data_IF_050864580579
#
_entry.id   IF_050864580579
#
_cell.length_a   1.000
_cell.length_b   1.000
_cell.length_c   1.000
_cell.angle_alpha   90.00
_cell.angle_beta   90.00
_cell.angle_gamma   90.00
#
_symmetry.space_group_name_H-M   'P 1'
#
loop_
_entity.id
_entity.type
_entity.pdbx_description
1 polymer ?
#
# COMPACT_ATOMS: atom_id res chain seq x y z
N UNK A 1 -35.43 16.84 61.64
CA UNK A 1 -34.69 18.02 60.38
C UNK A 1 -33.54 16.66 59.68
N UNK A 2 -33.91 16.67 58.56
CA UNK A 2 -32.94 15.74 57.16
C UNK A 2 -31.69 15.46 57.14
N UNK A 3 -31.06 15.33 56.63
CA UNK A 3 -29.39 14.98 56.36
C UNK A 3 -29.19 14.85 55.45
N UNK A 4 -28.61 16.43 54.34
CA UNK A 4 -28.37 16.36 53.54
C UNK A 4 -27.64 15.34 52.57
N UNK A 5 -28.72 14.89 51.34
CA UNK A 5 -27.36 14.20 50.56
C UNK A 5 -26.03 14.34 49.91
N UNK A 6 -24.99 13.46 50.37
CA UNK A 6 -23.93 13.85 49.99
C UNK A 6 -24.14 13.51 48.33
N UNK A 7 -24.20 14.86 47.75
CA UNK A 7 -23.70 14.31 46.11
C UNK A 7 -22.01 13.68 45.48
N UNK A 8 -22.54 12.44 45.08
CA UNK A 8 -21.61 11.53 44.35
C UNK A 8 -21.02 12.86 43.09
N UNK A 9 -19.72 13.89 43.45
CA UNK A 9 -18.82 14.12 42.38
C UNK A 9 -18.42 12.82 41.66
N UNK A 10 -18.90 12.67 40.72
CA UNK A 10 -18.47 11.44 39.48
C UNK A 10 -16.74 12.42 39.15
N UNK A 11 -15.78 11.74 39.75
CA UNK A 11 -14.83 12.32 38.84
C UNK A 11 -14.52 12.27 37.35
N UNK A 12 -14.75 12.87 36.47
CA UNK A 12 -14.35 12.88 34.98
C UNK A 12 -13.06 12.85 34.78
N UNK A 13 -12.85 11.32 33.89
CA UNK A 13 -11.36 10.85 33.98
C UNK A 13 -11.00 12.21 32.82
N UNK A 14 -9.80 12.35 33.97
CA UNK A 14 -8.71 13.18 33.60
C UNK A 14 -8.52 13.22 31.99
N UNK A 15 -9.16 13.71 31.34
CA UNK A 15 -8.92 13.79 29.81
C UNK A 15 -7.39 14.24 29.66
N UNK A 16 -6.18 13.02 29.36
CA UNK A 16 -5.61 13.86 28.87
C UNK A 16 -5.25 14.11 27.13
N UNK A 17 -5.24 15.48 27.16
CA UNK A 17 -5.11 15.63 25.64
C UNK A 17 -3.58 14.88 24.78
N UNK A 18 -3.87 14.36 23.93
CA UNK A 18 -3.01 13.17 23.01
C UNK A 18 -1.82 14.11 22.66
N UNK A 19 -0.64 14.29 22.41
CA UNK A 19 0.43 14.57 22.15
C UNK A 19 0.87 14.86 20.40
N UNK A 20 1.16 16.27 20.41
CA UNK A 20 1.42 16.55 19.65
C UNK A 20 2.08 15.31 18.24
N UNK A 21 3.00 14.70 18.54
CA UNK A 21 3.90 13.55 18.30
C UNK A 21 3.07 12.27 18.18
N UNK A 22 2.27 12.04 18.95
CA UNK A 22 1.18 10.59 18.54
C UNK A 22 0.50 10.74 17.97
N UNK A 23 -0.11 11.92 17.44
CA UNK A 23 -0.89 12.47 16.36
C UNK A 23 -0.22 12.39 14.81
N UNK A 24 1.07 12.92 15.20
CA UNK A 24 1.43 12.90 14.01
C UNK A 24 1.74 11.68 13.57
N UNK A 25 2.39 10.85 14.55
CA UNK A 25 2.66 9.32 14.35
C UNK A 25 1.63 8.35 13.59
N UNK A 26 -0.08 8.92 14.53
CA UNK A 26 -0.91 8.01 14.16
C UNK A 26 -1.47 8.61 12.35
N UNK A 27 -1.05 10.23 11.64
CA UNK A 27 -1.15 10.20 10.42
C UNK A 27 -0.38 9.62 9.26
N UNK A 28 1.03 9.12 9.71
CA UNK A 28 2.10 8.93 9.03
C UNK A 28 1.48 7.40 8.90
N UNK A 29 1.08 6.64 9.79
CA UNK A 29 1.28 5.38 9.73
C UNK A 29 -0.59 5.10 8.93
N UNK A 30 -1.71 5.99 9.22
CA UNK A 30 -2.69 5.91 8.48
C UNK A 30 -2.18 6.50 7.04
N UNK A 31 -1.18 7.55 6.35
CA UNK A 31 -0.60 7.27 5.30
C UNK A 31 0.24 6.10 4.47
N UNK A 32 0.78 5.36 5.52
CA UNK A 32 0.92 4.35 4.63
C UNK A 32 0.25 3.40 4.40
N UNK A 33 -0.79 2.86 5.90
CA UNK A 33 -1.61 1.77 5.43
C UNK A 33 -2.69 2.15 4.09
N UNK A 34 -2.90 3.47 3.67
CA UNK A 34 -3.88 3.82 2.70
C UNK A 34 -3.11 3.94 1.60
N UNK A 35 -1.75 4.53 1.69
CA UNK A 35 -0.48 3.88 0.46
C UNK A 35 -0.77 2.72 0.31
N UNK A 36 -0.35 1.83 1.26
CA UNK A 36 -0.17 0.15 0.75
C UNK A 36 -1.59 -0.43 0.21
N UNK A 37 -2.64 -0.27 0.61
CA UNK A 37 -3.75 -0.04 0.30
C UNK A 37 -4.23 0.06 -0.85
N UNK A 38 -4.00 1.04 -1.36
CA UNK A 38 -4.19 1.83 -3.12
C UNK A 38 -3.59 1.04 -3.64
N UNK A 39 -1.81 0.58 -3.48
CA UNK A 39 -0.84 -0.02 -4.31
C UNK A 39 -1.20 -1.56 -4.14
N UNK A 40 -1.77 -2.28 -3.39
CA UNK A 40 -2.29 -3.58 -3.44
C UNK A 40 -3.26 -3.27 -4.46
N UNK A 41 -4.45 -2.27 -4.60
CA UNK A 41 -5.43 -2.71 -5.68
C UNK A 41 -5.02 -2.18 -6.64
N UNK A 42 -4.06 -1.61 -6.87
CA UNK A 42 -4.14 -0.90 -8.27
C UNK A 42 -2.74 -2.59 -8.86
N UNK A 43 -2.08 -3.11 -8.06
CA UNK A 43 -1.86 -4.30 -8.83
C UNK A 43 -2.60 -5.30 -9.32
N UNK A 44 -3.69 -5.58 -8.14
CA UNK A 44 -4.85 -6.58 -8.39
C UNK A 44 -5.72 -6.40 -9.76
N UNK A 45 -5.88 -4.68 -9.94
CA UNK A 45 -6.78 -4.54 -11.40
C UNK A 45 -5.70 -3.90 -12.02
N UNK A 46 -4.65 -3.96 -12.15
CA UNK A 46 -3.44 -3.96 -13.22
C UNK A 46 -3.83 -4.48 -14.32
N UNK A 47 -4.34 -3.81 -15.35
CA UNK A 47 -4.73 -4.20 -16.78
C UNK A 47 -3.23 -5.70 -17.42
N UNK A 48 -3.78 -6.29 -18.09
CA UNK A 48 -2.99 -6.95 -18.73
C UNK A 48 -2.14 -6.45 -20.03
N UNK A 49 -0.66 -6.82 -20.24
CA UNK A 49 -0.03 -5.83 -21.27
C UNK A 49 0.43 -4.55 -20.94
N UNK A 50 0.27 -4.11 -19.02
CA UNK A 50 0.28 -2.97 -18.90
C UNK A 50 2.13 -2.50 -19.35
N UNK A 51 3.36 -3.48 -19.39
CA UNK A 51 4.72 -3.29 -19.96
C UNK A 51 4.02 -2.03 -21.64
N UNK A 52 3.30 -2.71 -22.52
CA UNK A 52 3.43 -1.97 -23.76
C UNK A 52 2.93 -0.44 -23.30
N UNK A 53 1.80 -0.24 -22.11
CA UNK A 53 0.81 1.15 -22.03
C UNK A 53 1.73 1.73 -21.05
N UNK A 54 2.68 1.42 -20.11
CA UNK A 54 3.90 2.07 -19.90
C UNK A 54 4.57 3.51 -20.24
N UNK A 55 4.90 3.31 -21.87
CA UNK A 55 5.74 4.46 -21.85
C UNK A 55 4.91 5.42 -22.54
N UNK A 56 3.52 5.44 -22.60
CA UNK A 56 2.44 6.71 -23.40
C UNK A 56 1.54 7.22 -21.47
N UNK A 57 2.09 6.74 -20.51
CA UNK A 57 1.56 7.12 -19.35
C UNK A 57 0.96 8.75 -19.05
N UNK A 58 -0.12 8.97 -19.27
CA UNK A 58 -0.48 10.32 -19.09
C UNK A 58 -1.02 10.55 -18.05
N UNK A 59 -1.09 11.58 -17.76
CA UNK A 59 -1.13 12.05 -16.08
C UNK A 59 -2.49 12.11 -15.65
N UNK A 60 -3.18 11.98 -16.73
CA UNK A 60 -4.85 11.29 -16.70
C UNK A 60 -4.43 9.72 -15.71
N UNK A 61 -3.83 9.09 -16.23
CA UNK A 61 -4.04 7.60 -16.06
C UNK A 61 -3.15 7.37 -14.48
N UNK A 62 -2.79 8.72 -13.98
CA UNK A 62 -2.25 8.49 -12.90
C UNK A 62 -3.64 8.59 -11.76
N UNK A 63 -5.11 9.33 -12.19
CA UNK A 63 -5.74 10.18 -11.20
C UNK A 63 -6.48 9.23 -10.40
N UNK A 64 -7.24 7.88 -11.28
CA UNK A 64 -7.76 6.61 -10.51
C UNK A 64 -6.79 6.25 -9.36
N UNK A 65 -5.59 6.34 -9.38
CA UNK A 65 -4.42 5.79 -7.88
C UNK A 65 -4.87 7.03 -6.95
N UNK A 66 -4.38 8.57 -6.98
CA UNK A 66 -4.32 9.96 -6.60
C UNK A 66 -5.61 9.97 -5.99
N UNK A 67 -6.92 9.48 -6.50
CA UNK A 67 -8.03 9.89 -6.14
C UNK A 67 -8.82 9.12 -5.18
N UNK A 68 -8.10 7.41 -5.34
CA UNK A 68 -8.40 6.67 -4.59
C UNK A 68 -7.66 6.60 -3.21
N UNK A 69 -6.66 7.07 -3.38
CA UNK A 69 -5.42 7.28 -2.23
C UNK A 69 -6.17 8.56 -1.27
N UNK A 70 -6.63 9.98 -2.02
CA UNK A 70 -7.11 10.75 -1.21
C UNK A 70 -8.73 10.11 -0.73
N UNK A 71 -9.59 9.26 -1.84
CA UNK A 71 -10.43 8.72 -0.72
C UNK A 71 -10.85 8.23 0.11
N UNK A 72 -9.79 7.02 -0.13
CA UNK A 72 -9.49 6.51 1.77
C UNK A 72 -8.51 7.26 2.99
N UNK A 73 -7.81 8.41 2.47
CA UNK A 73 -7.98 9.39 3.29
C UNK A 73 -8.81 10.34 4.45
N UNK A 74 -9.80 10.57 3.07
CA UNK A 74 -11.25 11.30 3.76
C UNK A 74 -11.93 10.10 4.74
N UNK A 75 -12.49 9.35 3.98
CA UNK A 75 -13.11 7.54 4.81
C UNK A 75 -12.56 7.18 5.90
N UNK A 76 -11.25 7.46 5.92
CA UNK A 76 -10.87 6.29 7.35
C UNK A 76 -11.09 7.32 8.68
N UNK A 77 -11.49 8.75 8.25
CA UNK A 77 -11.90 9.12 9.61
C UNK A 77 -13.15 9.45 9.98
N UNK A 78 -14.33 8.77 8.78
CA UNK A 78 -15.82 8.61 8.71
C UNK A 78 -15.92 7.97 9.80
N UNK A 79 -15.83 6.98 10.51
CA UNK A 79 -16.16 5.93 10.92
C UNK A 79 -16.02 6.33 12.57
N UNK A 80 -16.44 6.99 13.14
CA UNK A 80 -16.77 7.41 14.64
C UNK A 80 -15.15 8.13 15.37
N UNK A 81 -14.66 8.69 14.46
CA UNK A 81 -13.08 9.59 14.23
C UNK A 81 -11.94 8.67 14.58
N UNK A 82 -12.31 7.55 14.43
CA UNK A 82 -11.16 6.28 15.06
C UNK A 82 -10.73 5.87 13.41
N UNK A 83 -9.20 6.08 13.21
CA UNK A 83 -8.38 5.76 12.04
C UNK A 83 -7.95 4.25 12.63
N UNK A 84 -7.26 3.64 11.75
CA UNK A 84 -6.54 2.56 12.25
C UNK A 84 -5.35 2.81 12.69
N UNK A 85 -4.39 4.05 12.25
CA UNK A 85 -2.97 4.75 12.97
C UNK A 85 -3.60 5.49 14.46
N UNK A 86 -4.63 6.06 14.51
CA UNK A 86 -5.38 6.64 15.47
C UNK A 86 -5.46 5.24 16.84
N UNK A 87 -6.24 4.03 16.60
CA UNK A 87 -6.62 2.85 17.02
C UNK A 87 -5.04 2.19 17.23
N UNK A 88 -4.07 1.89 16.94
CA UNK A 88 -2.72 1.50 17.05
C UNK A 88 -1.63 2.16 18.10
N UNK A 89 -2.23 3.65 17.90
CA UNK A 89 -1.71 4.28 19.19
C UNK A 89 -2.90 4.87 20.34
N UNK A 90 -3.73 4.00 20.34
CA UNK A 90 -4.94 4.15 21.28
C UNK A 90 -5.60 5.81 21.84
N UNK A 91 -5.61 6.31 20.66
CA UNK A 91 -6.05 7.84 20.43
C UNK A 91 -7.55 7.78 19.55
N UNK A 92 -8.47 9.20 20.20
CA UNK A 92 -9.87 8.74 19.22
C UNK A 92 -10.07 10.39 19.09
N UNK A 93 -10.31 10.96 18.03
CA UNK A 93 -11.18 11.99 17.74
C UNK A 93 -12.30 12.31 18.06
N UNK A 94 -12.50 13.33 19.17
CA UNK A 94 -13.98 13.58 19.41
C UNK A 94 -14.52 15.01 19.39
N UNK A 95 -15.72 15.52 19.83
CA UNK A 95 -16.20 16.56 19.23
C UNK A 95 -15.23 17.87 20.85
N UNK A 96 -15.38 18.94 19.86
CA UNK A 96 -15.46 20.22 21.19
C UNK A 96 -16.48 19.78 22.15
N UNK A 97 -17.51 20.56 21.91
CA UNK A 97 -18.81 20.32 22.56
C UNK A 97 -18.77 19.41 23.05
N UNK A 98 -19.03 18.11 22.93
CA UNK A 98 -19.16 16.95 23.64
C UNK A 98 -18.14 15.97 23.17
N UNK A 99 -16.99 15.78 24.34
CA UNK A 99 -16.11 15.00 24.70
C UNK A 99 -16.20 13.62 24.43
N UNK A 100 -17.40 13.41 25.43
CA UNK A 100 -17.78 11.94 25.74
C UNK A 100 -18.63 11.81 24.41
N UNK A 101 -18.97 12.45 23.28
CA UNK A 101 -20.08 11.88 22.49
C UNK A 101 -18.77 11.06 21.13
N UNK A 102 -18.80 10.09 20.97
CA UNK A 102 -18.25 9.77 19.43
C UNK A 102 -18.27 10.97 18.20
N UNK A 103 -17.32 11.15 17.30
CA UNK A 103 -17.60 11.74 16.18
C UNK A 103 -18.56 11.51 15.65
N UNK A 104 -19.52 12.52 14.89
CA UNK A 104 -20.24 12.26 13.88
C UNK A 104 -19.75 11.85 12.26
N UNK A 105 -20.39 10.92 11.72
CA UNK A 105 -19.50 10.67 10.36
C UNK A 105 -19.64 11.64 9.50
N UNK A 106 -20.82 12.96 8.82
CA UNK A 106 -19.88 13.24 8.65
C UNK A 106 -19.38 14.84 8.92
N UNK A 107 -18.97 14.65 10.53
CA UNK A 107 -17.76 15.96 10.86
C UNK A 107 -16.45 14.80 10.58
N UNK A 108 -16.19 13.59 10.73
CA UNK A 108 -15.03 12.66 10.39
C UNK A 108 -14.61 13.10 8.80
N UNK A 109 -16.02 13.20 7.93
CA UNK A 109 -15.36 13.13 6.45
C UNK A 109 -15.00 14.93 6.35
N UNK A 110 -15.90 15.47 6.97
CA UNK A 110 -15.16 17.08 6.96
C UNK A 110 -13.85 17.23 7.83
N UNK A 111 -13.24 16.57 8.28
CA UNK A 111 -12.09 16.53 8.95
C UNK A 111 -11.14 16.39 7.77
N UNK A 112 -11.67 15.21 7.03
CA UNK A 112 -10.50 14.19 6.13
C UNK A 112 -10.10 14.82 5.10
N UNK A 113 -11.19 16.40 4.28
CA UNK A 113 -11.07 17.33 3.68
C UNK A 113 -9.86 18.16 3.29
N UNK A 114 -9.55 18.76 4.28
CA UNK A 114 -8.55 19.60 4.38
C UNK A 114 -7.12 18.91 3.99
N UNK A 115 -7.16 17.24 4.13
CA UNK A 115 -5.85 16.39 3.59
C UNK A 115 -6.04 16.25 2.20
N UNK A 116 -6.91 17.19 1.29
CA UNK A 116 -6.09 16.80 -0.12
C UNK A 116 -4.92 18.07 -0.14
N UNK A 117 -4.48 18.89 0.95
CA UNK A 117 -3.60 19.78 1.10
C UNK A 117 -2.46 19.37 1.97
N UNK A 118 -2.25 17.97 1.47
CA UNK A 118 -1.23 17.21 2.27
C UNK A 118 -0.14 17.53 2.82
N UNK A 119 1.02 18.61 2.27
CA UNK A 119 2.37 19.03 2.19
C UNK A 119 2.12 19.94 3.48
N UNK A 120 0.93 20.84 3.34
CA UNK A 120 1.00 22.04 3.88
C UNK A 120 -0.11 21.89 5.40
N UNK A 121 -0.96 20.43 5.17
CA UNK A 121 -1.27 20.15 6.39
C UNK A 121 -0.26 19.76 7.58
N UNK A 122 0.67 19.12 6.82
CA UNK A 122 1.86 18.44 7.92
C UNK A 122 2.98 19.40 8.15
N UNK A 123 2.86 20.58 7.17
CA UNK A 123 4.25 21.51 7.49
C UNK A 123 3.39 22.67 8.54
N UNK A 124 2.18 22.64 8.53
CA UNK A 124 1.53 23.62 9.39
C UNK A 124 1.75 22.83 11.18
N UNK A 125 0.97 21.56 10.40
CA UNK A 125 1.09 20.90 12.26
C UNK A 125 2.68 20.83 12.75
N UNK A 126 3.58 20.63 11.94
CA UNK A 126 5.10 20.50 12.34
C UNK A 126 5.24 21.91 12.93
N UNK A 127 4.42 23.08 12.04
CA UNK A 127 5.74 24.35 12.56
C UNK A 127 4.70 24.78 14.05
N UNK A 128 3.18 24.31 14.43
CA UNK A 128 2.60 24.86 15.58
C UNK A 128 3.32 23.98 16.47
N UNK A 129 4.05 22.79 16.38
CA UNK A 129 4.81 21.86 17.45
C UNK A 129 6.02 22.02 17.30
N UNK A 130 6.57 23.40 16.77
CA UNK A 130 7.94 23.98 16.59
C UNK A 130 7.23 25.07 17.59
N UNK A 131 6.52 25.93 17.40
CA UNK A 131 6.47 26.73 18.09
C UNK A 131 5.65 26.69 19.51
N UNK A 132 5.64 25.51 19.99
CA UNK A 132 4.78 25.55 21.31
C UNK A 132 3.53 26.08 21.39
N UNK A 133 2.62 26.30 20.50
CA UNK A 133 1.57 26.63 20.50
C UNK A 133 0.33 25.52 21.17
N UNK A 134 0.73 25.28 22.38
CA UNK A 134 -0.11 24.51 23.25
C UNK A 134 -1.45 23.56 22.87
N UNK A 135 -1.48 23.14 21.46
CA UNK A 135 -3.19 22.27 21.53
C UNK A 135 -2.88 21.40 19.91
N UNK A 136 -1.48 21.23 19.22
CA UNK A 136 -1.51 20.44 17.83
C UNK A 136 -2.35 20.02 17.15
N UNK A 137 -3.34 21.16 16.90
CA UNK A 137 -4.39 20.69 16.54
C UNK A 137 -4.32 20.96 14.99
N UNK A 138 -4.66 19.59 13.75
CA UNK A 138 -4.68 19.69 12.52
C UNK A 138 -5.51 21.11 11.62
N UNK A 139 -5.11 21.20 10.62
CA UNK A 139 -6.55 21.77 9.73
C UNK A 139 -7.71 21.30 9.93
N UNK A 140 -8.27 19.73 9.81
CA UNK A 140 -8.77 19.16 9.90
C UNK A 140 -9.64 19.39 11.11
N UNK A 141 -8.78 19.20 12.32
CA UNK A 141 -9.39 19.66 13.61
C UNK A 141 -9.88 20.97 13.70
N UNK A 142 -8.96 22.10 13.63
CA UNK A 142 -9.49 23.14 13.48
C UNK A 142 -11.12 23.64 12.89
N UNK A 143 -11.16 23.23 11.63
CA UNK A 143 -11.87 23.02 10.76
C UNK A 143 -13.59 22.47 11.33
N UNK A 144 -12.84 20.86 11.35
CA UNK A 144 -14.12 20.56 12.11
C UNK A 144 -14.33 20.06 13.64
N UNK A 145 -13.87 21.11 14.36
CA UNK A 145 -13.92 21.84 15.81
C UNK A 145 -14.01 20.21 16.62
N UNK A 146 -12.69 19.81 16.38
CA UNK A 146 -12.47 18.44 17.04
C UNK A 146 -10.94 18.74 18.09
N UNK A 147 -11.54 17.38 18.84
CA UNK A 147 -9.77 17.02 19.29
C UNK A 147 -9.57 16.29 19.61
N UNK A 148 -7.93 15.56 19.60
CA UNK A 148 -7.95 14.20 19.36
C UNK A 148 -7.31 13.79 21.56
N UNK A 149 -8.18 13.17 21.77
CA UNK A 149 -8.16 12.70 22.96
C UNK A 149 -7.36 10.85 22.97
N UNK A 150 -6.25 11.01 24.37
CA UNK A 150 -5.93 9.38 24.58
C UNK A 150 -7.54 8.85 25.15
N UNK A 151 -7.59 7.68 24.39
CA UNK A 151 -9.06 6.91 24.24
C UNK A 151 -8.55 5.94 25.71
N UNK A 152 -9.52 6.57 26.59
CA UNK A 152 -9.87 5.55 27.93
C UNK A 152 -10.02 4.25 27.36
N UNK A 153 -10.42 3.40 26.09
CA UNK A 153 -10.63 2.58 26.37
C UNK A 153 -10.24 1.82 25.22
N UNK A 154 -8.99 2.51 24.69
CA UNK A 154 -8.04 2.17 23.96
C UNK A 154 -7.55 0.29 24.25
N UNK A 155 -7.34 -0.29 22.60
CA UNK A 155 -6.69 -1.47 23.26
C UNK A 155 -5.69 -1.91 24.10
N UNK A 156 -5.71 -2.98 24.25
CA UNK A 156 -4.04 -3.69 25.19
C UNK A 156 -3.09 -3.34 24.70
N UNK A 157 -1.95 -2.87 25.15
CA UNK A 157 -0.48 -2.47 24.36
C UNK A 157 -0.26 -3.86 23.53
N UNK A 158 -0.18 -4.88 23.80
CA UNK A 158 0.03 -6.40 23.16
C UNK A 158 -0.41 -6.76 21.71
N UNK A 159 -2.29 -6.19 21.78
CA UNK A 159 -2.93 -6.05 20.57
C UNK A 159 -2.76 -4.99 19.96
N UNK A 160 -2.08 -3.85 20.49
CA UNK A 160 -1.79 -2.99 18.94
C UNK A 160 -0.52 -3.53 18.31
N UNK A 161 0.29 -4.01 18.93
CA UNK A 161 1.94 -4.71 18.31
C UNK A 161 1.81 -6.13 17.53
N UNK A 162 0.96 -6.80 18.45
CA UNK A 162 0.05 -7.82 17.30
C UNK A 162 -0.75 -6.95 15.87
N UNK A 163 -1.75 -6.34 16.21
CA UNK A 163 -2.40 -5.38 15.19
C UNK A 163 -1.56 -4.90 14.10
N UNK A 164 -0.04 -3.87 14.30
CA UNK A 164 0.90 -3.70 13.53
C UNK A 164 1.31 -4.17 12.98
N UNK A 165 1.91 -5.47 13.79
CA UNK A 165 2.47 -6.57 12.75
C UNK A 165 1.63 -7.29 11.81
N UNK A 166 0.61 -7.73 11.96
CA UNK A 166 -0.55 -8.12 11.39
C UNK A 166 -0.71 -7.63 9.83
N UNK A 167 -0.98 -5.99 10.05
CA UNK A 167 -0.94 -5.32 9.01
C UNK A 167 0.21 -5.25 8.36
N UNK A 168 1.34 -5.02 9.14
CA UNK A 168 2.83 -5.18 8.06
C UNK A 168 3.12 -6.53 7.38
N UNK A 169 2.57 -7.59 8.12
CA UNK A 169 3.41 -8.99 7.47
C UNK A 169 1.96 -9.01 6.33
N UNK A 170 0.89 -9.19 6.75
CA UNK A 170 -0.22 -9.12 5.48
C UNK A 170 0.05 -8.14 4.91
N UNK A 171 0.42 -7.64 3.75
CA UNK A 171 0.95 -6.38 2.87
C UNK A 171 1.72 -7.08 2.15
N UNK A 172 2.97 -7.08 3.04
CA UNK A 172 4.52 -7.83 2.70
C UNK A 172 3.81 -9.30 1.84
N UNK A 173 3.54 -10.30 3.00
CA UNK A 173 3.08 -11.80 1.95
C UNK A 173 1.86 -11.04 1.21
N UNK A 174 1.12 -10.24 1.19
CA UNK A 174 0.24 -10.13 -0.10
C UNK A 174 1.20 -9.63 -1.33
N UNK A 175 1.83 -8.94 -1.28
CA UNK A 175 3.05 -8.09 -2.50
C UNK A 175 3.74 -9.31 -2.82
N UNK A 176 4.21 -9.79 -1.90
CA UNK A 176 4.50 -11.21 -2.60
C UNK A 176 3.94 -12.27 -3.24
N UNK A 177 2.68 -12.34 -3.03
CA UNK A 177 1.73 -13.43 -3.68
C UNK A 177 1.11 -12.62 -5.33
N UNK A 178 1.14 -11.32 -4.86
CA UNK A 178 0.50 -10.33 -6.03
C UNK A 178 1.77 -10.17 -7.07
N UNK A 179 3.03 -10.09 -6.84
CA UNK A 179 3.68 -10.25 -7.79
C UNK A 179 4.16 -11.01 -9.51
N UNK A 180 3.80 -12.54 -8.19
CA UNK A 180 4.14 -13.45 -9.88
C UNK A 180 3.09 -13.31 -10.58
N UNK A 181 1.70 -13.36 -9.64
CA UNK A 181 0.73 -12.99 -10.60
C UNK A 181 0.41 -11.68 -11.48
N UNK A 182 1.47 -10.46 -11.02
CA UNK A 182 1.76 -9.13 -12.32
C UNK A 182 2.66 -9.49 -13.00
N UNK A 183 3.45 -10.07 -12.84
CA UNK A 183 4.47 -10.54 -14.14
C UNK A 183 3.70 -11.69 -15.01
N UNK A 184 2.98 -11.89 -14.44
CA UNK A 184 2.59 -13.10 -15.59
C UNK A 184 1.48 -12.52 -16.52
N UNK A 185 1.18 -11.23 -16.09
CA UNK A 185 0.25 -10.49 -16.58
C UNK A 185 1.15 -9.67 -18.18
N UNK A 186 2.46 -9.49 -18.28
CA UNK A 186 3.41 -8.78 -18.64
C UNK A 186 3.05 -9.03 -20.11
N UNK A 187 3.31 -8.52 -21.25
CA UNK A 187 3.46 -9.25 -22.97
C UNK A 187 4.66 -9.56 -22.84
N UNK A 188 6.02 -8.75 -21.94
CA UNK A 188 6.76 -9.74 -22.19
C UNK A 188 7.37 -11.20 -21.76
N UNK A 189 6.35 -11.83 -20.35
CA UNK A 189 6.17 -12.97 -20.14
C UNK A 189 5.15 -13.71 -21.02
N UNK A 190 4.69 -13.08 -21.30
CA UNK A 190 3.44 -13.94 -21.90
C UNK A 190 3.83 -14.29 -24.19
N UNK A 191 5.03 -13.47 -24.56
CA UNK A 191 5.47 -13.77 -25.37
C UNK A 191 6.92 -14.33 -25.18
N UNK A 192 7.60 -14.50 -24.20
CA UNK A 192 8.44 -15.67 -23.95
C UNK A 192 7.91 -17.00 -23.37
N UNK A 193 6.83 -17.01 -22.72
CA UNK A 193 5.96 -18.57 -22.42
C UNK A 193 5.54 -18.89 -23.84
N UNK A 194 5.09 -18.02 -24.54
CA UNK A 194 4.78 -18.54 -26.02
C UNK A 194 5.92 -19.15 -26.77
N UNK A 195 6.78 -18.18 -26.88
CA UNK A 195 8.81 -18.20 -27.58
C UNK A 195 8.76 -20.11 -26.92
N UNK A 196 8.77 -19.91 -25.48
CA UNK A 196 9.30 -21.64 -25.21
C UNK A 196 8.55 -22.52 -25.17
N UNK A 197 7.11 -22.74 -25.44
CA UNK A 197 6.29 -23.51 -26.16
C UNK A 197 6.40 -24.21 -27.35
N UNK A 198 6.56 -23.51 -28.13
CA UNK A 198 7.53 -23.20 -29.34
C UNK A 198 8.87 -23.77 -29.70
N UNK A 199 9.35 -23.92 -29.17
CA UNK A 199 11.19 -24.12 -29.54
C UNK A 199 11.38 -24.98 -29.17
N UNK A 200 12.35 -25.76 -30.18
CA UNK A 200 12.48 -27.32 -30.32
C UNK A 200 12.87 -27.94 -29.13
N UNK A 201 14.11 -27.18 -28.84
CA UNK A 201 14.80 -27.16 -27.72
C UNK A 201 14.19 -27.51 -26.02
N UNK A 202 13.11 -26.69 -25.83
CA UNK A 202 12.25 -27.31 -24.82
C UNK A 202 10.44 -27.50 -24.73
N UNK A 203 10.48 -27.78 -26.06
CA UNK A 203 9.63 -28.88 -26.06
C UNK A 203 9.56 -29.68 -25.41
N UNK A 204 10.39 -30.74 -25.74
CA UNK A 204 11.28 -31.81 -24.56
C UNK A 204 11.00 -31.77 -23.03
N UNK A 205 11.17 -30.43 -22.83
CA UNK A 205 11.34 -30.25 -21.32
C UNK A 205 10.18 -29.69 -20.70
N UNK A 206 9.33 -29.16 -21.78
CA UNK A 206 7.64 -28.69 -21.22
C UNK A 206 7.15 -29.43 -21.14
N UNK A 207 6.74 -30.81 -21.70
CA UNK A 207 6.56 -31.96 -22.17
C UNK A 207 6.57 -33.04 -20.82
N UNK A 208 7.91 -32.65 -20.24
CA UNK A 208 8.09 -32.96 -18.61
C UNK A 208 7.87 -32.27 -17.74
N UNK A 209 7.68 -31.15 -17.73
CA UNK A 209 7.01 -29.91 -16.49
C UNK A 209 6.60 -28.87 -17.13
N UNK A 210 5.14 -29.09 -17.48
CA UNK A 210 4.66 -27.93 -18.35
C UNK A 210 4.62 -26.59 -17.68
N UNK A 211 4.87 -26.53 -16.29
CA UNK A 211 4.06 -25.18 -15.34
C UNK A 211 5.92 -24.31 -15.56
N UNK A 212 6.05 -23.30 -15.95
CA UNK A 212 6.90 -22.11 -16.05
C UNK A 212 6.97 -21.66 -14.34
N UNK A 213 8.57 -21.62 -14.11
CA UNK A 213 8.00 -21.33 -12.51
C UNK A 213 9.44 -19.95 -12.46
N UNK A 214 9.26 -19.53 -11.26
CA UNK A 214 10.25 -18.48 -11.08
C UNK A 214 10.42 -17.60 -11.86
N UNK A 215 9.37 -16.96 -12.48
CA UNK A 215 9.55 -15.64 -13.60
C UNK A 215 10.01 -14.59 -12.74
N UNK A 216 11.50 -14.11 -13.47
CA UNK A 216 12.52 -12.63 -13.15
C UNK A 216 12.14 -12.19 -14.13
N UNK A 217 12.12 -10.70 -14.71
CA UNK A 217 11.67 -9.95 -15.71
C UNK A 217 12.78 -8.47 -15.37
N UNK A 218 13.76 -8.26 -16.08
CA UNK A 218 14.47 -7.17 -16.34
C UNK A 218 14.31 -6.23 -17.51
N UNK A 219 12.91 -5.80 -17.34
CA UNK A 219 12.47 -4.38 -18.57
C UNK A 219 13.17 -3.20 -18.72
N UNK A 220 13.89 -3.34 -19.60
CA UNK A 220 14.43 -1.63 -20.34
C UNK A 220 13.22 -0.96 -21.00
N UNK A 221 12.55 -0.21 -19.97
CA UNK A 221 11.30 0.10 -20.70
C UNK A 221 11.60 1.59 -21.39
N UNK A 222 12.69 2.30 -21.46
CA UNK A 222 13.37 3.61 -21.39
C UNK A 222 13.95 3.30 -22.78
N UNK A 223 14.44 2.38 -23.10
CA UNK A 223 15.29 2.18 -24.69
C UNK A 223 14.56 1.65 -25.72
N UNK A 224 14.05 1.73 -26.81
CA UNK A 224 13.63 0.40 -27.54
C UNK A 224 14.89 -0.25 -28.04
N UNK A 225 15.99 0.29 -27.80
CA UNK A 225 17.86 -0.34 -28.54
C UNK A 225 18.00 -1.11 -26.81
N UNK A 226 17.08 -0.97 -25.99
CA UNK A 226 17.94 -1.45 -24.37
C UNK A 226 17.29 -3.42 -24.75
N UNK A 227 17.97 -4.23 -24.82
CA UNK A 227 17.85 -5.64 -24.18
C UNK A 227 17.20 -5.88 -23.02
N UNK A 228 15.92 -6.22 -23.11
CA UNK A 228 15.07 -6.19 -22.03
C UNK A 228 15.47 -7.98 -21.72
N UNK A 229 15.39 -8.47 -20.22
CA UNK A 229 15.98 -9.71 -20.04
C UNK A 229 14.54 -10.55 -18.89
N UNK A 230 14.05 -11.92 -19.84
CA UNK A 230 13.79 -12.93 -19.09
C UNK A 230 13.95 -13.68 -18.67
N UNK A 231 13.96 -14.31 -17.29
CA UNK A 231 14.69 -15.69 -16.83
C UNK A 231 13.87 -16.67 -16.20
N UNK A 232 13.88 -17.60 -16.69
CA UNK A 232 12.53 -18.62 -16.03
C UNK A 232 13.23 -19.99 -16.07
N UNK A 233 11.92 -20.66 -14.95
CA UNK A 233 12.29 -22.04 -14.48
C UNK A 233 11.72 -22.89 -15.03
N UNK A 234 12.10 -23.90 -15.78
CA UNK A 234 11.92 -24.88 -16.51
C UNK A 234 11.95 -26.56 -15.62
N UNK A 235 11.09 -27.01 -14.66
CA UNK A 235 11.66 -27.64 -13.86
C UNK A 235 11.13 -27.56 -12.61
N UNK A 236 11.07 -28.55 -11.63
CA UNK A 236 10.54 -29.02 -10.07
C UNK A 236 10.51 -27.90 -9.30
N UNK A 237 9.56 -27.18 -8.80
CA UNK A 237 9.57 -25.67 -7.57
C UNK A 237 10.85 -26.42 -6.76
N UNK A 238 11.93 -25.13 -6.24
CA UNK A 238 12.72 -26.20 -5.37
C UNK A 238 13.86 -27.10 -5.41
N UNK A 239 13.86 -27.86 -6.47
CA UNK A 239 14.68 -28.78 -6.87
C UNK A 239 16.09 -28.12 -7.72
N UNK A 240 17.22 -29.02 -7.11
CA UNK A 240 18.49 -28.78 -8.08
C UNK A 240 18.54 -28.99 -9.33
N UNK A 241 17.52 -30.37 -9.96
CA UNK A 241 16.83 -30.38 -10.96
C UNK A 241 15.84 -29.70 -11.64
N UNK A 242 16.50 -28.88 -12.89
CA UNK A 242 16.10 -27.89 -13.78
C UNK A 242 16.44 -27.05 -14.97
N UNK A 243 16.20 -26.74 -16.29
CA UNK A 243 16.87 -25.38 -16.59
C UNK A 243 16.51 -24.47 -16.49
N UNK A 244 17.29 -23.46 -16.15
CA UNK A 244 16.88 -22.07 -16.67
C UNK A 244 17.00 -21.26 -18.07
N UNK A 245 16.05 -20.89 -18.62
CA UNK A 245 15.81 -20.09 -19.77
C UNK A 245 15.90 -19.00 -19.73
N UNK A 246 16.81 -18.21 -19.82
CA UNK A 246 17.38 -17.16 -20.43
C UNK A 246 16.52 -16.35 -21.38
N UNK A 247 15.75 -15.58 -21.97
CA UNK A 247 15.95 -14.88 -22.64
C UNK A 247 15.96 -13.59 -23.04
N UNK A 248 17.00 -12.99 -24.11
CA UNK A 248 16.97 -11.38 -24.16
C UNK A 248 15.27 -11.08 -25.38
N UNK A 249 14.54 -9.88 -24.60
CA UNK A 249 13.70 -9.75 -25.82
C UNK A 249 13.96 -7.61 -26.09
N UNK A 250 13.89 -7.88 -27.34
CA UNK A 250 13.58 -5.79 -27.61
C UNK A 250 12.50 -5.61 -27.93
N UNK A 251 12.39 -4.36 -27.26
CA UNK A 251 10.99 -3.46 -27.52
C UNK A 251 10.87 -3.15 -28.99
N UNK A 252 9.78 -3.40 -29.82
CA UNK A 252 9.46 -2.56 -30.79
C UNK A 252 8.40 -1.68 -30.64
N UNK A 253 8.68 -0.69 -31.16
CA UNK A 253 7.46 0.63 -30.90
C UNK A 253 7.44 1.08 -32.52
N UNK A 254 5.96 0.28 -32.61
CA UNK A 254 5.62 0.48 -34.14
C UNK A 254 4.21 0.03 -34.31
N UNK A 255 3.35 0.79 -35.20
CA UNK A 255 1.71 1.19 -35.14
C UNK A 255 1.22 -0.01 -33.72
N UNK A 256 1.59 -1.37 -33.38
CA UNK A 256 1.47 -2.05 -32.36
C UNK A 256 2.47 -2.22 -31.63
N UNK A 257 2.69 -2.28 -30.56
CA UNK A 257 3.61 -2.35 -30.29
C UNK A 257 3.74 -3.49 -29.13
N UNK A 258 5.08 -4.09 -29.33
CA UNK A 258 5.10 -5.37 -29.16
C UNK A 258 6.48 -5.84 -28.34
N UNK A 259 6.79 -7.32 -28.22
CA UNK A 259 8.16 -7.90 -27.23
C UNK A 259 8.55 -8.96 -28.91
N UNK A 260 10.14 -8.78 -29.00
CA UNK A 260 9.94 -10.12 -29.96
C UNK A 260 11.77 -10.46 -29.40
N UNK A 261 11.41 -11.25 -29.12
CA UNK A 261 12.96 -12.26 -28.82
C UNK A 261 13.73 -12.27 -29.47
N UNK A 262 15.07 -11.83 -28.84
CA UNK A 262 15.82 -12.06 -29.62
C UNK A 262 17.59 -13.20 -29.55
N UNK A 263 17.05 -13.74 -28.49
CA UNK A 263 18.00 -14.63 -27.89
C UNK A 263 17.34 -15.63 -27.09
N UNK A 264 18.14 -16.80 -26.92
CA UNK A 264 17.31 -17.93 -26.07
C UNK A 264 18.39 -18.67 -25.65
N UNK A 265 18.83 -18.73 -24.40
CA UNK A 265 19.98 -19.46 -23.69
C UNK A 265 19.38 -20.42 -22.53
N UNK A 266 19.98 -21.44 -22.40
CA UNK A 266 19.16 -22.49 -21.78
C UNK A 266 20.64 -23.04 -20.73
N UNK A 267 20.50 -23.28 -19.98
CA UNK A 267 21.17 -23.60 -19.30
C UNK A 267 21.19 -24.63 -18.04
N UNK A 268 21.26 -25.71 -17.91
CA UNK A 268 20.80 -26.76 -16.95
C UNK A 268 21.67 -26.26 -15.75
N UNK A 269 20.87 -26.10 -14.93
CA UNK A 269 21.04 -25.82 -13.26
C UNK A 269 21.88 -26.75 -12.91
N UNK A 270 23.49 -26.82 -12.52
CA UNK A 270 24.57 -27.62 -12.41
C UNK A 270 24.68 -27.10 -10.97
N UNK A 271 25.06 -27.81 -10.46
CA UNK A 271 25.14 -27.72 -8.59
C UNK A 271 26.78 -26.97 -8.94
N UNK A 272 26.92 -26.08 -8.49
CA UNK A 272 28.42 -25.02 -7.89
C UNK A 272 28.82 -25.92 -6.93
N UNK A 273 30.10 -26.94 -6.99
CA UNK A 273 30.99 -27.41 -5.95
C UNK A 273 31.21 -26.83 -4.89
#
# INVERSE_FOLDING_TARGET
>A
MPQSAKGTEQELPKLQVASPGKRLFALIFDFIIALLISNTLQQIFREEHWDLVRREQTWIELLPFYAGLFGMLVLRDAVRGVSPGKLLLGLSARSRDAILTPLDTRRGLLRGVPFAVFPLEGMIMLWDLQRGSGLGQRLGDRWANTVVIENPQALRPMLRILLANTVLFGFFGAALLLQDFTLRKTAAYQTTAQHLHTHPDTEALLARYPELNEPELSLDLRSASGLSEVRLRIGPPNEDSGHTATLKLQFLDGPTPRWEVVETRLEAIREED
#
